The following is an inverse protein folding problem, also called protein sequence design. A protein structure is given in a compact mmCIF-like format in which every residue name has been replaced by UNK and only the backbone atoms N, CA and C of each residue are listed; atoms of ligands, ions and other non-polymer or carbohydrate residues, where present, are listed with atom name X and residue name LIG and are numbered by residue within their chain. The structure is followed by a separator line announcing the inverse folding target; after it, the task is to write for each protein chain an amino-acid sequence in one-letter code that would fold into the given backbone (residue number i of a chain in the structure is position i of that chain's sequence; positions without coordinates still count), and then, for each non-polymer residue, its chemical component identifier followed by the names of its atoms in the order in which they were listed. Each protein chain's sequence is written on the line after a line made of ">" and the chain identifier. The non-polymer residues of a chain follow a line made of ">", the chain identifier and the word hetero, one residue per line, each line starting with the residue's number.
data_IF_523781694848
#
_entry.id   IF_523781694848
#
_cell.length_a   1.000
_cell.length_b   1.000
_cell.length_c   1.000
_cell.angle_alpha   90.00
_cell.angle_beta   90.00
_cell.angle_gamma   90.00
#
_symmetry.space_group_name_H-M   'P 1'
#
loop_
_entity.id
_entity.type
_entity.pdbx_description
1 polymer ?
#
# COMPACT_ATOMS: atom_id res chain seq x y z
N UNK A 1 -2.47 -3.33 14.61
CA UNK A 1 -3.47 -2.63 14.71
C UNK A 1 -3.39 -1.10 15.08
N UNK A 2 -2.37 -0.67 15.68
CA UNK A 2 -1.86 0.59 15.81
C UNK A 2 -1.99 1.56 14.77
N UNK A 3 -1.64 1.44 14.22
CA UNK A 3 -1.54 2.39 13.04
C UNK A 3 -2.18 2.07 11.43
N UNK A 4 -3.18 1.13 11.39
CA UNK A 4 -4.46 1.44 10.72
C UNK A 4 -5.60 2.02 11.29
N UNK A 5 -6.74 2.40 9.99
CA UNK A 5 -7.48 2.97 10.66
C UNK A 5 -8.61 1.99 10.83
N UNK A 6 -9.08 1.78 11.73
CA UNK A 6 -10.20 0.77 12.33
C UNK A 6 -11.72 1.20 11.85
N UNK A 7 -12.47 0.11 11.95
CA UNK A 7 -14.01 0.53 11.54
C UNK A 7 -15.00 -0.76 12.50
N UNK A 8 -15.79 -0.31 12.73
CA UNK A 8 -16.64 -1.25 13.37
C UNK A 8 -17.04 -2.56 12.45
N UNK A 9 -16.91 -2.62 10.78
CA UNK A 9 -17.11 -3.44 10.27
C UNK A 9 -15.99 -4.85 10.62
N UNK A 10 -16.11 -5.99 9.87
CA UNK A 10 -15.39 -7.12 9.66
C UNK A 10 -15.88 -7.05 7.81
N UNK A 11 -14.42 -7.98 7.70
CA UNK A 11 -14.13 -8.28 5.87
C UNK A 11 -15.43 -9.26 5.59
N UNK A 12 -15.87 -9.55 4.65
CA UNK A 12 -17.04 -9.82 3.89
C UNK A 12 -16.60 -11.52 4.15
N UNK A 13 -15.14 -11.85 3.53
CA UNK A 13 -14.65 -13.06 3.37
C UNK A 13 -14.87 -13.63 4.80
N UNK A 14 -14.32 -12.50 5.82
CA UNK A 14 -13.98 -13.43 7.30
C UNK A 14 -14.69 -12.55 8.45
N UNK A 15 -15.83 -12.89 9.15
CA UNK A 15 -16.38 -12.03 10.08
C UNK A 15 -15.68 -12.43 11.12
N UNK A 16 -14.36 -12.78 11.18
CA UNK A 16 -13.51 -12.43 12.61
C UNK A 16 -12.45 -11.87 12.33
N UNK A 17 -11.97 -11.40 10.81
CA UNK A 17 -11.38 -10.21 10.63
C UNK A 17 -11.82 -9.05 10.73
N UNK A 18 -11.17 -7.94 11.77
CA UNK A 18 -11.43 -6.82 11.23
C UNK A 18 -11.39 -6.05 10.51
N UNK A 19 -12.24 -5.11 9.67
CA UNK A 19 -12.00 -4.36 8.08
C UNK A 19 -11.35 -3.34 8.73
N UNK A 20 -10.02 -3.23 8.49
CA UNK A 20 -8.80 -2.00 8.17
C UNK A 20 -8.94 -1.41 7.23
N UNK A 21 -8.49 -0.35 7.55
CA UNK A 21 -7.88 0.43 6.26
C UNK A 21 -6.60 0.95 6.27
N UNK A 22 -5.57 1.26 4.90
CA UNK A 22 -3.92 1.49 5.18
C UNK A 22 -4.17 2.83 4.84
N UNK A 23 -4.56 4.04 5.51
CA UNK A 23 -4.73 5.50 5.28
C UNK A 23 -3.11 6.16 5.33
N UNK A 24 -2.65 6.68 4.13
CA UNK A 24 -1.48 6.52 3.82
C UNK A 24 -1.27 8.58 4.07
N UNK A 25 -2.72 9.42 4.63
CA UNK A 25 -2.66 10.19 5.07
C UNK A 25 -1.76 10.26 6.41
N UNK A 26 -2.12 9.44 7.17
CA UNK A 26 -1.09 8.75 8.94
C UNK A 26 0.09 9.35 8.32
N UNK A 27 0.69 8.85 7.39
CA UNK A 27 1.97 8.75 7.44
C UNK A 27 2.73 10.28 6.64
N UNK A 28 1.49 11.04 6.02
CA UNK A 28 1.85 12.15 5.09
C UNK A 28 1.84 13.67 6.19
N UNK A 29 0.79 13.14 7.26
CA UNK A 29 1.02 14.53 8.27
C UNK A 29 1.50 13.69 9.82
N UNK A 30 2.71 12.84 9.60
CA UNK A 30 3.29 12.25 10.71
C UNK A 30 2.52 12.01 11.70
N UNK A 31 1.64 11.60 11.55
CA UNK A 31 0.55 11.19 13.07
C UNK A 31 1.88 10.46 14.10
N UNK A 32 2.47 9.70 13.79
CA UNK A 32 3.48 9.13 14.57
C UNK A 32 4.74 9.76 14.78
N UNK A 33 4.74 10.74 15.97
CA UNK A 33 5.68 11.79 15.79
C UNK A 33 7.10 11.15 15.79
N UNK A 34 7.52 9.64 16.07
CA UNK A 34 8.36 9.03 15.93
C UNK A 34 9.51 8.49 14.65
N UNK A 35 8.23 9.31 13.36
CA UNK A 35 8.73 9.00 11.99
C UNK A 35 9.91 9.82 11.28
N UNK A 36 11.15 9.53 11.00
CA UNK A 36 12.17 10.82 10.87
C UNK A 36 12.12 11.90 9.94
N UNK A 37 10.99 11.60 9.09
CA UNK A 37 10.54 12.92 8.21
C UNK A 37 10.17 13.81 8.29
N UNK A 38 9.97 15.06 8.24
CA UNK A 38 9.09 16.11 8.30
C UNK A 38 7.43 15.89 7.88
N UNK A 39 6.75 16.27 8.53
CA UNK A 39 5.59 16.58 7.61
C UNK A 39 5.05 16.93 6.41
N UNK A 40 4.53 16.25 5.50
CA UNK A 40 4.22 16.64 3.92
C UNK A 40 5.90 16.35 3.21
N UNK A 41 7.05 15.25 3.90
CA UNK A 41 7.74 14.79 3.33
C UNK A 41 7.71 14.36 1.82
N UNK A 42 6.35 13.18 2.54
CA UNK A 42 6.25 12.20 1.44
C UNK A 42 4.12 12.78 1.44
N UNK A 43 3.55 12.37 -0.05
CA UNK A 43 2.22 12.88 -0.13
C UNK A 43 1.55 12.05 -1.12
N UNK A 44 0.75 12.19 -1.96
CA UNK A 44 -0.35 11.65 -2.90
C UNK A 44 0.49 11.60 -4.49
N UNK A 45 1.70 12.92 -4.42
CA UNK A 45 2.31 12.55 -5.59
C UNK A 45 4.19 12.09 -5.84
N UNK A 46 3.96 10.90 -4.28
CA UNK A 46 5.43 10.55 -4.16
C UNK A 46 5.51 9.70 -3.04
N UNK A 47 3.83 8.85 -2.76
CA UNK A 47 3.95 7.45 -2.02
C UNK A 47 2.92 6.77 -2.51
N UNK A 48 3.36 5.60 -2.44
CA UNK A 48 2.97 4.31 -3.37
C UNK A 48 2.23 3.02 -2.27
N UNK A 49 1.12 3.16 -1.94
CA UNK A 49 0.58 1.49 -1.12
C UNK A 49 0.72 0.52 -2.05
N UNK A 50 1.52 -0.62 -1.62
CA UNK A 50 1.83 -2.02 -2.44
C UNK A 50 0.82 -3.01 -1.47
N UNK A 51 -0.52 -3.24 -2.01
CA UNK A 51 -0.50 -4.27 -0.71
C UNK A 51 -1.72 -5.28 -1.37
N UNK A 52 -1.85 -6.21 -1.38
CA UNK A 52 -2.71 -7.55 -2.39
C UNK A 52 -4.49 -7.50 -1.64
N UNK A 53 -4.48 -6.51 -0.83
CA UNK A 53 -6.13 -6.36 -0.84
C UNK A 53 -6.56 -5.25 -1.25
N UNK A 54 -7.58 -5.04 -2.35
CA UNK A 54 -7.77 -3.81 -2.53
C UNK A 54 -8.80 -3.03 -1.29
N UNK A 55 -9.24 -3.38 -0.90
CA UNK A 55 -10.19 -2.70 0.24
C UNK A 55 -9.31 -2.20 1.28
N UNK A 56 -8.12 -2.64 1.41
CA UNK A 56 -7.27 -1.78 2.71
C UNK A 56 -6.90 -0.44 1.74
N UNK A 57 -6.55 0.29 1.00
CA UNK A 57 -6.10 1.43 -0.03
C UNK A 57 -7.76 2.47 0.14
N UNK A 58 -8.77 1.80 0.63
CA UNK A 58 -9.91 2.56 0.21
C UNK A 58 -10.22 4.06 0.49
N UNK A 59 -9.33 4.17 1.44
CA UNK A 59 -9.23 5.89 1.81
C UNK A 59 -8.02 6.30 1.58
N UNK A 60 -7.06 6.19 0.44
CA UNK A 60 -6.25 7.31 -0.90
C UNK A 60 -6.35 6.93 -1.77
N UNK A 61 -5.64 8.17 -2.82
CA UNK A 61 -6.45 8.49 -3.63
C UNK A 61 -6.15 7.30 -4.63
N UNK A 62 -6.65 7.07 -5.82
CA UNK A 62 -6.97 5.99 -6.70
C UNK A 62 -5.36 5.53 -7.45
N UNK A 63 -4.36 6.19 -7.49
CA UNK A 63 -3.15 6.35 -8.00
C UNK A 63 -2.04 6.12 -7.15
N UNK A 64 -2.35 6.13 -5.41
CA UNK A 64 -1.72 5.65 -4.50
C UNK A 64 -1.69 4.33 -4.13
N UNK A 65 -2.24 3.12 -4.98
CA UNK A 65 -2.16 2.12 -4.18
C UNK A 65 -2.03 1.21 -5.80
N UNK A 66 -1.35 -0.27 -5.54
CA UNK A 66 -1.35 -1.36 -6.81
C UNK A 66 -1.41 -2.26 -6.47
N UNK A 67 -2.31 -3.50 -7.01
CA UNK A 67 -2.84 -4.74 -6.19
C UNK A 67 -2.28 -5.82 -6.89
N UNK A 68 -1.04 -6.80 -6.35
CA UNK A 68 -0.47 -7.58 -7.54
C UNK A 68 -0.90 -8.59 -6.82
N UNK A 69 -1.01 -10.15 -7.02
CA UNK A 69 -1.30 -11.02 -6.99
C UNK A 69 -0.84 -11.46 -5.31
N UNK A 70 -1.32 -12.04 -4.85
CA UNK A 70 -1.39 -12.56 -3.36
C UNK A 70 -0.35 -13.72 -3.49
N UNK A 71 1.04 -13.79 -2.94
CA UNK A 71 1.87 -14.61 -3.07
C UNK A 71 0.91 -15.94 -2.44
N UNK A 72 1.61 -17.23 -3.42
CA UNK A 72 1.49 -18.23 -2.97
C UNK A 72 2.54 -19.38 -3.31
N UNK A 73 3.20 -19.88 -1.79
CA UNK A 73 4.17 -20.90 -2.07
C UNK A 73 4.08 -21.82 -2.82
N UNK A 74 2.87 -22.05 -3.30
CA UNK A 74 2.54 -23.37 -4.50
C UNK A 74 2.89 -22.73 -5.88
N UNK A 75 3.08 -21.57 -5.74
CA UNK A 75 2.98 -20.57 -7.39
C UNK A 75 4.82 -20.61 -7.13
N UNK A 76 5.55 -21.90 -8.08
CA UNK A 76 6.87 -21.86 -8.00
C UNK A 76 7.71 -21.66 -8.87
N UNK A 77 6.62 -20.55 -10.03
CA UNK A 77 6.98 -20.00 -11.49
C UNK A 77 6.80 -18.16 -10.53
N UNK A 78 6.27 -17.94 -9.49
CA UNK A 78 6.22 -16.31 -8.87
C UNK A 78 7.87 -16.04 -9.11
N UNK A 79 7.89 -14.71 -9.78
CA UNK A 79 9.11 -14.10 -9.90
C UNK A 79 8.40 -12.56 -9.77
N UNK A 80 7.75 -11.98 -9.56
CA UNK A 80 7.14 -10.72 -9.99
C UNK A 80 8.00 -9.93 -9.24
N UNK A 81 9.04 -10.14 -8.29
CA UNK A 81 9.65 -9.32 -7.30
C UNK A 81 10.99 -9.86 -7.51
N UNK A 82 11.53 -10.74 -8.18
CA UNK A 82 12.94 -11.30 -8.78
C UNK A 82 13.57 -10.20 -9.53
N UNK A 83 14.60 -10.10 -10.04
CA UNK A 83 15.44 -9.39 -10.73
C UNK A 83 14.74 -9.42 -12.40
N UNK A 84 14.19 -8.57 -12.71
CA UNK A 84 13.67 -8.37 -13.85
C UNK A 84 11.98 -8.65 -13.72
N UNK A 85 11.92 -9.05 -12.88
CA UNK A 85 10.12 -9.19 -12.84
C UNK A 85 9.37 -8.59 -13.18
N UNK A 86 7.97 -8.63 -13.04
CA UNK A 86 7.01 -7.51 -13.55
C UNK A 86 6.99 -6.78 -12.62
N UNK A 87 6.77 -7.04 -11.39
CA UNK A 87 6.36 -6.01 -9.99
C UNK A 87 7.60 -5.08 -9.82
N UNK A 88 8.43 -5.73 -10.14
CA UNK A 88 10.01 -4.74 -9.94
C UNK A 88 9.77 -4.00 -11.16
N UNK A 89 9.81 -4.30 -12.40
CA UNK A 89 9.93 -3.45 -13.66
C UNK A 89 8.36 -2.30 -13.64
N UNK A 90 7.53 -2.50 -13.30
CA UNK A 90 6.28 -1.51 -12.89
C UNK A 90 6.63 -0.46 -12.08
N UNK A 91 7.52 -0.94 -10.61
CA UNK A 91 8.02 0.27 -9.82
C UNK A 91 9.39 0.82 -9.77
N UNK A 92 9.72 0.41 -10.48
CA UNK A 92 11.37 0.94 -11.04
C UNK A 92 10.85 2.13 -12.03
N UNK A 93 9.70 2.08 -12.98
CA UNK A 93 9.37 3.01 -13.98
C UNK A 93 8.61 4.01 -13.18
N UNK A 94 7.83 3.70 -12.08
CA UNK A 94 7.26 4.53 -10.87
C UNK A 94 7.68 5.48 -10.17
N UNK A 95 9.45 4.83 -9.64
CA UNK A 95 10.23 5.88 -9.17
C UNK A 95 10.96 6.58 -10.01
N UNK A 96 11.00 6.50 -11.42
CA UNK A 96 11.79 7.70 -11.59
C UNK A 96 10.58 8.15 -13.06
N UNK A 97 9.04 8.75 -12.30
CA UNK A 97 7.85 8.98 -13.01
C UNK A 97 8.52 10.47 -12.13
N UNK A 98 7.50 11.79 -12.78
CA UNK A 98 8.11 13.25 -12.06
C UNK A 98 6.86 12.84 -10.85
N UNK A 99 5.88 12.39 -11.09
CA UNK A 99 4.80 12.47 -10.07
C UNK A 99 3.57 11.46 -10.25
N UNK A 100 3.11 10.49 -9.05
CA UNK A 100 1.90 9.59 -9.61
C UNK A 100 0.68 10.04 -10.02
N UNK A 101 0.57 11.53 -10.85
CA UNK A 101 -0.92 11.65 -11.43
C UNK A 101 -0.38 12.00 -12.83
#
# INVERSE_FOLDING_TARGET
>A
MSHCTETSFTTLENKHKPLVFKDLRKIWEKYDPNLPWEKGYYNDSNTLLLDDSPYKALLNPPWNSIFPYTFSYENQNDNSLASGGDLRRYLDGLANAENMV
#
